data_IF_295144413565
#
_entry.id   IF_295144413565
#
_cell.length_a   1.000
_cell.length_b   1.000
_cell.length_c   1.000
_cell.angle_alpha   90.00
_cell.angle_beta   90.00
_cell.angle_gamma   90.00
#
_symmetry.space_group_name_H-M   'P 1'
#
loop_
_entity.id
_entity.type
_entity.pdbx_description
1 polymer ?
#
# COMPACT_ATOMS: atom_id res chain seq x y z
N UNK A 1 49.69 -64.21 24.47
CA UNK A 1 48.34 -62.95 24.60
C UNK A 1 49.08 -61.45 23.71
N UNK A 2 48.81 -61.94 22.52
CA UNK A 2 48.37 -60.28 21.77
C UNK A 2 47.22 -60.34 20.93
N UNK A 3 46.28 -59.31 20.95
CA UNK A 3 45.34 -59.19 20.55
C UNK A 3 45.56 -57.47 19.48
N UNK A 4 45.43 -58.36 18.32
CA UNK A 4 45.66 -57.22 16.73
C UNK A 4 43.75 -56.86 16.61
N UNK A 5 43.63 -55.79 16.78
CA UNK A 5 42.70 -55.31 16.68
C UNK A 5 42.68 -54.60 15.31
N UNK A 6 41.63 -55.19 14.58
CA UNK A 6 41.37 -54.86 12.99
C UNK A 6 40.37 -53.49 13.50
N UNK A 7 41.41 -52.19 12.68
CA UNK A 7 40.40 -51.01 12.79
C UNK A 7 39.75 -51.19 11.52
N UNK A 8 38.28 -51.19 11.76
CA UNK A 8 37.34 -51.01 10.56
C UNK A 8 37.18 -49.72 10.20
N UNK A 9 37.02 -48.49 9.06
CA UNK A 9 37.47 -47.20 8.60
C UNK A 9 36.17 -47.31 8.52
N UNK A 10 35.26 -46.94 8.98
CA UNK A 10 33.25 -46.68 8.80
C UNK A 10 33.56 -44.79 8.08
N UNK A 11 33.79 -44.89 6.67
CA UNK A 11 33.65 -43.42 6.14
C UNK A 11 31.93 -42.96 6.65
N UNK A 12 32.32 -42.20 8.12
CA UNK A 12 30.90 -41.35 7.94
C UNK A 12 31.09 -39.90 6.67
N UNK A 13 29.99 -40.83 6.11
CA UNK A 13 29.39 -39.25 5.21
C UNK A 13 28.84 -38.03 5.90
N UNK A 14 29.36 -37.29 6.45
CA UNK A 14 28.77 -36.22 7.19
C UNK A 14 27.97 -35.56 6.19
N UNK A 15 26.78 -36.01 6.07
CA UNK A 15 25.06 -35.18 5.87
C UNK A 15 25.58 -34.17 6.34
N UNK A 16 25.76 -32.78 6.92
CA UNK A 16 25.22 -31.33 7.23
C UNK A 16 23.89 -31.49 7.04
N UNK A 17 23.08 -32.52 7.74
CA UNK A 17 21.32 -31.54 8.09
C UNK A 17 21.81 -30.27 8.46
N UNK A 18 21.57 -29.32 7.54
CA UNK A 18 21.22 -28.07 7.99
C UNK A 18 19.86 -27.92 8.50
N UNK A 19 20.03 -28.22 9.75
CA UNK A 19 18.82 -28.19 10.70
C UNK A 19 18.27 -26.80 10.66
N UNK A 20 17.19 -26.33 9.89
CA UNK A 20 16.18 -25.49 9.94
C UNK A 20 16.67 -24.36 10.93
N UNK A 21 17.19 -23.19 10.88
CA UNK A 21 16.62 -21.74 10.84
C UNK A 21 15.37 -21.67 9.74
N UNK A 22 14.52 -22.26 10.11
CA UNK A 22 13.19 -22.05 8.96
C UNK A 22 12.32 -20.63 9.32
N UNK A 23 13.10 -19.87 9.34
CA UNK A 23 12.62 -18.33 9.39
C UNK A 23 11.98 -18.19 7.82
N UNK A 24 10.35 -18.03 7.88
CA UNK A 24 10.06 -17.58 6.64
C UNK A 24 10.68 -16.40 5.97
N UNK A 25 11.01 -16.13 4.94
CA UNK A 25 11.85 -15.73 4.61
C UNK A 25 10.99 -15.08 3.92
N UNK A 26 10.60 -13.63 4.03
CA UNK A 26 10.02 -12.49 3.26
C UNK A 26 9.60 -12.45 1.53
N UNK A 27 8.73 -13.32 1.15
CA UNK A 27 8.45 -13.29 -0.34
C UNK A 27 8.03 -11.90 -0.44
N UNK A 28 8.96 -10.74 -1.14
CA UNK A 28 8.86 -9.43 -1.30
C UNK A 28 7.96 -9.43 -3.05
N UNK A 29 7.20 -8.98 -3.19
CA UNK A 29 6.96 -8.66 -4.51
C UNK A 29 6.48 -7.55 -4.98
N UNK A 30 7.03 -6.96 -5.89
CA UNK A 30 7.01 -5.54 -7.19
C UNK A 30 6.29 -5.90 -8.61
N UNK A 31 5.52 -4.67 -8.17
CA UNK A 31 4.29 -4.70 -9.14
C UNK A 31 3.85 -3.06 -9.39
N UNK A 32 4.44 -2.44 -10.06
CA UNK A 32 4.37 -0.79 -10.38
C UNK A 32 3.58 -0.61 -11.95
N UNK A 33 2.90 0.45 -11.79
CA UNK A 33 1.81 0.70 -12.82
C UNK A 33 2.65 0.66 -14.19
N UNK A 34 1.85 0.20 -15.61
CA UNK A 34 2.61 -0.13 -16.30
C UNK A 34 3.44 0.91 -17.17
N UNK A 35 4.33 0.67 -17.88
CA UNK A 35 4.68 1.56 -18.91
C UNK A 35 3.76 2.72 -19.65
N UNK A 36 2.30 2.40 -19.26
CA UNK A 36 1.79 3.37 -20.09
C UNK A 36 0.89 4.73 -19.27
N UNK A 37 1.66 4.44 -18.16
CA UNK A 37 1.54 5.31 -16.85
C UNK A 37 3.06 5.82 -16.38
N UNK A 38 3.58 4.94 -15.51
CA UNK A 38 4.96 5.14 -15.38
C UNK A 38 6.20 5.60 -16.81
N UNK A 39 6.42 6.89 -16.73
CA UNK A 39 7.26 7.32 -16.81
C UNK A 39 9.36 7.32 -17.10
N UNK A 40 9.27 6.34 -16.45
CA UNK A 40 10.64 5.98 -16.00
C UNK A 40 10.70 4.28 -15.92
N UNK A 41 9.47 3.48 -16.56
CA UNK A 41 9.21 2.16 -16.18
C UNK A 41 10.44 1.31 -16.95
N UNK A 42 10.68 1.25 -18.13
CA UNK A 42 12.11 0.37 -18.64
C UNK A 42 13.19 1.59 -17.84
N UNK A 43 13.57 1.69 -17.17
CA UNK A 43 14.89 2.43 -16.69
C UNK A 43 14.92 1.20 -15.39
N UNK A 44 14.01 1.18 -14.74
CA UNK A 44 13.88 -0.01 -13.71
C UNK A 44 14.98 -1.60 -14.58
N UNK A 45 14.99 -1.75 -15.38
CA UNK A 45 15.55 -2.75 -16.02
C UNK A 45 17.39 -2.46 -17.11
N UNK A 46 17.10 -1.42 -16.55
CA UNK A 46 18.42 -1.05 -17.30
C UNK A 46 19.64 -0.86 -16.07
N UNK A 47 21.06 -1.55 -16.35
CA UNK A 47 21.94 -1.72 -15.92
C UNK A 47 22.48 -0.25 -15.09
N UNK A 48 22.76 0.66 -16.44
CA UNK A 48 23.11 2.08 -15.75
C UNK A 48 22.83 2.78 -14.64
N UNK A 49 21.23 2.38 -14.53
CA UNK A 49 20.48 2.96 -13.17
C UNK A 49 20.19 1.75 -12.14
N UNK A 50 21.11 0.98 -11.96
CA UNK A 50 21.20 -0.09 -10.44
C UNK A 50 21.50 0.89 -9.64
N UNK A 51 22.31 1.93 -9.54
CA UNK A 51 22.96 2.78 -8.14
C UNK A 51 21.42 3.54 -7.73
N UNK A 52 20.30 3.59 -8.36
CA UNK A 52 19.72 4.23 -7.97
C UNK A 52 18.21 2.84 -7.47
N UNK A 53 18.93 2.17 -7.60
CA UNK A 53 17.55 1.59 -6.91
C UNK A 53 17.84 0.22 -5.70
N UNK A 54 19.72 0.21 -5.62
CA UNK A 54 19.96 -0.92 -4.97
C UNK A 54 19.33 -1.39 -3.66
N UNK A 55 19.31 -0.87 -3.14
CA UNK A 55 18.70 -1.14 -1.87
C UNK A 55 17.54 -1.91 -1.56
N UNK A 56 16.41 -1.09 -2.10
CA UNK A 56 15.13 -1.87 -2.73
C UNK A 56 15.51 -2.82 -3.47
N UNK A 57 15.78 -3.28 -4.34
CA UNK A 57 15.88 -4.11 -5.54
C UNK A 57 16.58 -5.75 -4.72
N UNK A 58 17.44 -5.16 -3.67
CA UNK A 58 17.89 -6.61 -3.18
C UNK A 58 17.30 -6.72 -1.98
N UNK A 59 15.72 -6.18 -1.43
CA UNK A 59 14.75 -7.22 -1.11
C UNK A 59 13.82 -7.68 -1.61
N UNK A 60 13.70 -7.35 -3.26
CA UNK A 60 12.08 -7.83 -4.18
C UNK A 60 12.92 -9.22 -4.74
N UNK A 61 11.81 -9.88 -4.52
CA UNK A 61 12.39 -11.58 -4.96
C UNK A 61 11.35 -11.53 -6.21
N UNK A 62 9.78 -11.41 -6.34
CA UNK A 62 9.45 -11.23 -7.68
C UNK A 62 8.54 -10.09 -7.99
N UNK A 63 8.75 -9.76 -9.16
CA UNK A 63 8.16 -8.56 -10.33
C UNK A 63 7.48 -8.62 -11.12
N UNK A 64 6.28 -8.74 -10.70
CA UNK A 64 4.83 -8.81 -11.25
C UNK A 64 4.44 -7.79 -12.32
N UNK A 65 3.64 -8.32 -13.79
CA UNK A 65 3.83 -7.85 -14.76
C UNK A 65 1.98 -7.73 -14.24
N UNK A 66 1.63 -6.55 -15.07
CA UNK A 66 -0.09 -6.39 -15.65
C UNK A 66 0.07 -7.14 -17.22
N UNK A 67 -1.36 -7.78 -17.42
CA UNK A 67 -0.97 -8.24 -18.67
C UNK A 67 -1.03 -7.25 -19.70
N UNK A 68 -1.67 -5.88 -19.83
CA UNK A 68 -1.33 -4.66 -20.65
C UNK A 68 0.28 -4.72 -20.83
N UNK A 69 1.28 -4.60 -20.24
CA UNK A 69 2.95 -4.74 -19.93
C UNK A 69 3.41 -5.54 -21.23
N UNK A 70 2.46 -7.00 -20.61
CA UNK A 70 3.31 -8.04 -22.12
C UNK A 70 2.60 -7.74 -23.18
N UNK A 71 1.74 -6.89 -23.52
CA UNK A 71 0.54 -7.13 -24.93
C UNK A 71 1.27 -5.90 -25.46
N UNK A 72 1.67 -5.04 -24.84
CA UNK A 72 1.78 -3.36 -25.66
C UNK A 72 3.41 -3.17 -25.23
N UNK A 73 4.39 -3.79 -24.46
CA UNK A 73 5.56 -3.85 -24.41
C UNK A 73 6.06 -4.21 -25.96
N UNK A 74 7.25 -3.63 -26.73
CA UNK A 74 7.87 -4.34 -28.13
C UNK A 74 8.78 -5.67 -27.63
N UNK A 75 9.30 -6.33 -28.54
CA UNK A 75 9.94 -7.93 -28.05
C UNK A 75 11.34 -7.07 -27.78
N UNK A 76 11.92 -6.14 -27.87
CA UNK A 76 13.04 -5.54 -27.56
C UNK A 76 12.83 -5.18 -26.08
N UNK A 77 11.75 -4.36 -26.00
CA UNK A 77 11.45 -4.02 -24.55
C UNK A 77 11.42 -5.61 -23.63
N UNK A 78 10.98 -6.69 -23.99
CA UNK A 78 10.48 -7.28 -22.85
C UNK A 78 11.63 -8.33 -22.65
N UNK A 79 12.49 -8.10 -23.71
CA UNK A 79 13.73 -8.76 -23.60
C UNK A 79 14.70 -8.13 -22.95
N UNK A 80 14.56 -7.04 -23.00
CA UNK A 80 16.14 -5.98 -21.71
C UNK A 80 15.36 -6.64 -20.70
N UNK A 81 14.04 -6.79 -20.58
CA UNK A 81 13.02 -6.52 -19.20
C UNK A 81 13.16 -8.09 -18.41
N UNK A 82 13.11 -9.02 -19.31
CA UNK A 82 13.63 -10.70 -18.91
C UNK A 82 15.23 -10.94 -18.13
N UNK A 83 15.70 -10.35 -19.28
CA UNK A 83 16.91 -10.66 -18.94
C UNK A 83 17.77 -9.68 -18.02
N UNK A 84 16.85 -8.86 -17.58
CA UNK A 84 17.70 -8.00 -16.33
C UNK A 84 17.09 -8.74 -14.82
N UNK A 85 15.72 -8.89 -15.35
CA UNK A 85 15.11 -9.83 -13.97
C UNK A 85 16.16 -11.10 -13.63
N UNK A 86 16.57 -12.24 -14.49
CA UNK A 86 17.30 -13.36 -14.96
C UNK A 86 18.39 -12.93 -14.21
N UNK A 87 19.17 -12.12 -14.49
CA UNK A 87 20.49 -11.25 -14.34
C UNK A 87 20.70 -11.27 -12.59
N UNK A 88 19.50 -10.60 -12.11
CA UNK A 88 18.96 -10.15 -11.02
C UNK A 88 18.61 -10.95 -9.92
N UNK A 89 18.28 -12.55 -10.78
CA UNK A 89 17.33 -13.66 -9.50
C UNK A 89 16.03 -13.04 -9.37
N UNK A 90 15.37 -12.14 -9.84
CA UNK A 90 14.24 -11.56 -9.50
C UNK A 90 13.20 -12.55 -10.44
N UNK A 91 12.06 -13.08 -9.61
CA UNK A 91 10.92 -14.16 -10.33
C UNK A 91 10.49 -13.38 -11.48
N UNK A 92 9.92 -13.89 -12.36
CA UNK A 92 8.73 -13.26 -13.06
C UNK A 92 7.65 -14.01 -12.52
N UNK A 93 6.78 -12.79 -12.40
CA UNK A 93 4.97 -13.38 -12.35
C UNK A 93 4.30 -12.23 -13.28
N UNK A 94 2.63 -13.35 -13.37
CA UNK A 94 2.04 -12.67 -14.27
C UNK A 94 0.49 -12.16 -13.23
N UNK A 95 -0.08 -10.88 -13.48
CA UNK A 95 -1.45 -10.41 -13.09
C UNK A 95 -2.51 -10.87 -14.30
N UNK A 96 -2.98 -11.84 -14.18
CA UNK A 96 -3.99 -12.56 -15.23
C UNK A 96 -5.52 -12.52 -14.94
N UNK A 97 -6.02 -12.21 -15.92
CA UNK A 97 -7.30 -12.03 -16.06
C UNK A 97 -7.70 -13.86 -16.11
N UNK A 98 -8.17 -14.54 -15.26
CA UNK A 98 -8.56 -16.29 -15.49
C UNK A 98 -9.66 -16.86 -16.36
N UNK A 99 -10.80 -15.91 -16.12
CA UNK A 99 -12.20 -16.18 -16.59
C UNK A 99 -12.36 -15.34 -18.14
N UNK A 100 -13.57 -15.97 -19.04
CA UNK A 100 -13.93 -15.72 -20.17
C UNK A 100 -15.28 -15.77 -20.04
N UNK A 101 -16.05 -14.76 -20.66
CA UNK A 101 -17.64 -14.68 -20.56
C UNK A 101 -17.56 -14.07 -22.07
N UNK A 102 -18.12 -14.56 -22.97
CA UNK A 102 -17.94 -13.63 -24.29
C UNK A 102 -19.32 -12.48 -24.39
N UNK A 103 -18.49 -11.33 -25.02
CA UNK A 103 -19.08 -10.31 -25.13
C UNK A 103 -18.73 -9.38 -23.45
N UNK A 104 -18.12 -9.98 -22.64
CA UNK A 104 -17.60 -9.30 -21.31
C UNK A 104 -16.78 -8.73 -21.12
N UNK A 105 -16.55 -7.47 -20.63
CA UNK A 105 -15.65 -6.88 -20.22
C UNK A 105 -15.42 -6.29 -19.00
N UNK A 106 -14.59 -7.14 -18.22
CA UNK A 106 -14.67 -6.58 -16.70
C UNK A 106 -13.05 -7.10 -16.37
N UNK A 107 -12.98 -6.09 -14.85
CA UNK A 107 -11.95 -7.21 -14.34
C UNK A 107 -11.99 -8.35 -13.78
N UNK A 108 -11.29 -9.28 -13.96
CA UNK A 108 -10.95 -10.83 -13.72
C UNK A 108 -11.46 -11.43 -15.17
N UNK A 109 -11.53 -11.09 -16.28
CA UNK A 109 -12.47 -11.34 -17.23
C UNK A 109 -11.53 -11.04 -18.83
N UNK A 110 -10.24 -12.30 -19.05
CA UNK A 110 -9.71 -12.22 -20.13
C UNK A 110 -10.60 -12.32 -21.85
N UNK A 111 -9.51 -12.22 -22.36
CA UNK A 111 -10.20 -12.73 -24.00
C UNK A 111 -9.62 -14.36 -23.37
N UNK A 112 -10.75 -14.90 -24.65
CA UNK A 112 -10.62 -16.65 -24.93
C UNK A 112 -9.03 -17.10 -25.53
N UNK A 113 -8.83 -18.20 -25.11
CA UNK A 113 -7.01 -18.17 -25.74
C UNK A 113 -6.12 -17.30 -25.68
N UNK A 114 -5.89 -16.27 -25.25
CA UNK A 114 -4.88 -15.30 -25.03
C UNK A 114 -3.93 -15.89 -24.09
N UNK A 115 -4.48 -16.69 -23.21
CA UNK A 115 -3.05 -17.19 -22.55
C UNK A 115 -1.78 -17.98 -23.42
N UNK A 116 -2.49 -18.48 -24.77
CA UNK A 116 -1.13 -19.14 -25.30
C UNK A 116 -0.54 -18.21 -25.86
N UNK A 117 -1.09 -17.25 -26.82
CA UNK A 117 -0.42 -16.01 -27.34
C UNK A 117 0.56 -15.24 -26.47
N UNK A 118 -0.17 -14.62 -25.22
CA UNK A 118 0.93 -14.38 -24.10
C UNK A 118 1.97 -14.94 -23.91
N UNK A 119 2.05 -16.66 -23.13
CA UNK A 119 2.99 -17.25 -22.90
C UNK A 119 3.74 -17.67 -24.20
N UNK A 120 3.25 -17.83 -25.23
CA UNK A 120 4.57 -17.49 -26.00
C UNK A 120 5.46 -15.83 -26.75
N UNK A 121 4.79 -15.46 -26.34
CA UNK A 121 5.50 -13.75 -26.04
C UNK A 121 6.36 -13.88 -25.05
N UNK A 122 5.90 -14.35 -23.87
CA UNK A 122 6.94 -13.95 -22.94
C UNK A 122 7.93 -15.31 -23.19
N UNK A 123 8.39 -16.29 -23.63
CA UNK A 123 8.69 -17.33 -24.17
C UNK A 123 9.85 -16.43 -25.01
N UNK A 124 9.10 -16.74 -26.16
CA UNK A 124 10.03 -15.98 -27.24
C UNK A 124 10.98 -14.68 -26.95
N UNK A 125 10.66 -13.88 -26.15
CA UNK A 125 11.47 -12.74 -25.48
C UNK A 125 12.40 -12.83 -24.53
N UNK A 126 12.25 -14.67 -24.21
CA UNK A 126 13.58 -14.88 -22.79
C UNK A 126 12.81 -15.08 -21.37
N UNK A 127 11.44 -14.42 -21.49
CA UNK A 127 10.79 -14.93 -19.92
C UNK A 127 10.49 -15.87 -19.86
N UNK A 128 11.24 -16.65 -18.53
CA UNK A 128 10.79 -17.66 -17.67
C UNK A 128 9.41 -17.36 -16.39
N UNK A 129 8.47 -17.47 -17.09
CA UNK A 129 7.26 -17.12 -16.09
C UNK A 129 6.93 -18.11 -14.57
N UNK A 130 7.12 -17.78 -13.85
CA UNK A 130 6.96 -18.67 -12.33
C UNK A 130 5.89 -18.70 -11.47
N UNK A 131 5.42 -17.21 -11.92
CA UNK A 131 4.18 -17.48 -10.99
C UNK A 131 2.84 -16.59 -11.60
N UNK A 132 1.78 -17.20 -11.56
CA UNK A 132 0.37 -16.44 -11.61
C UNK A 132 -0.27 -15.86 -10.60
N UNK A 133 -0.45 -14.38 -10.19
CA UNK A 133 -1.42 -14.26 -9.77
C UNK A 133 -3.57 -13.58 -10.71
N UNK A 134 -3.60 -14.35 -10.37
CA UNK A 134 -5.33 -14.30 -10.46
C UNK A 134 -5.97 -13.06 -10.55
N UNK A 135 -6.65 -12.54 -11.05
CA UNK A 135 -6.93 -11.00 -11.00
C UNK A 135 -8.68 -11.06 -10.61
N UNK A 136 -8.67 -10.81 -9.25
CA UNK A 136 -9.93 -11.05 -9.07
C UNK A 136 -10.99 -11.73 -9.77
N UNK A 137 -11.04 -13.27 -9.78
CA UNK A 137 -12.14 -13.89 -10.02
C UNK A 137 -12.76 -14.37 -9.46
N UNK A 138 -12.82 -14.34 -8.10
CA UNK A 138 -14.12 -14.91 -7.38
C UNK A 138 -14.88 -13.78 -7.13
N UNK A 139 -14.57 -12.47 -6.25
CA UNK A 139 -15.10 -11.16 -6.57
C UNK A 139 -15.92 -11.04 -8.11
N UNK A 140 -15.32 -11.01 -8.79
CA UNK A 140 -15.82 -10.63 -10.34
C UNK A 140 -16.70 -11.69 -11.20
N UNK A 141 -16.72 -13.14 -10.93
CA UNK A 141 -16.79 -13.92 -10.89
C UNK A 141 -18.42 -14.31 -9.93
N UNK A 142 -18.46 -14.28 -9.10
CA UNK A 142 -19.67 -15.15 -7.98
C UNK A 142 -20.21 -14.10 -7.38
N UNK A 143 -19.62 -12.72 -6.98
CA UNK A 143 -20.06 -11.61 -6.02
C UNK A 143 -20.27 -10.46 -7.24
N UNK A 144 -19.77 -9.47 -7.77
CA UNK A 144 -20.07 -8.42 -8.36
C UNK A 144 -21.32 -8.40 -8.89
N UNK A 145 -22.18 -7.36 -8.71
CA UNK A 145 -23.53 -7.18 -9.89
C UNK A 145 -23.07 -7.35 -10.94
N UNK A 146 -21.65 -6.32 -11.56
CA UNK A 146 -21.49 -6.39 -13.15
C UNK A 146 -21.47 -7.48 -13.48
N UNK A 147 -20.51 -8.95 -12.67
CA UNK A 147 -20.62 -9.90 -12.99
C UNK A 147 -21.28 -11.21 -13.61
N UNK A 148 -20.76 -12.46 -13.50
CA UNK A 148 -22.28 -13.49 -14.03
C UNK A 148 -22.86 -14.18 -12.99
N UNK A 149 -22.27 -13.50 -11.58
CA UNK A 149 -22.98 -14.41 -10.44
C UNK A 149 -22.75 -16.11 -10.51
N UNK A 150 -21.73 -16.34 -11.02
CA UNK A 150 -21.43 -17.79 -11.23
C UNK A 150 -21.99 -18.69 -9.71
N UNK A 151 -22.04 -20.07 -9.36
CA UNK A 151 -21.35 -20.34 -8.27
C UNK A 151 -19.85 -21.00 -8.42
N UNK A 152 -19.05 -21.17 -7.42
CA UNK A 152 -17.80 -21.37 -7.47
C UNK A 152 -17.49 -22.74 -8.02
N UNK A 153 -17.99 -23.61 -8.56
CA UNK A 153 -17.39 -25.12 -9.77
C UNK A 153 -17.15 -24.28 -10.56
N UNK A 154 -18.17 -23.70 -11.51
CA UNK A 154 -18.49 -23.36 -13.28
C UNK A 154 -17.40 -22.16 -13.06
N UNK A 155 -17.20 -20.68 -12.06
CA UNK A 155 -16.51 -20.04 -11.93
C UNK A 155 -14.66 -20.97 -12.18
N UNK A 156 -14.16 -22.10 -11.10
CA UNK A 156 -13.00 -22.54 -11.29
C UNK A 156 -13.06 -23.31 -12.17
N UNK A 157 -13.50 -24.24 -13.25
CA UNK A 157 -13.96 -24.80 -14.34
C UNK A 157 -13.09 -23.77 -15.19
N UNK A 158 -14.21 -22.53 -15.44
CA UNK A 158 -13.28 -21.67 -16.73
C UNK A 158 -12.26 -21.08 -16.11
N UNK A 159 -11.94 -20.40 -15.12
CA UNK A 159 -10.52 -20.04 -14.65
C UNK A 159 -9.57 -21.31 -15.20
N UNK A 160 -9.75 -22.43 -15.02
CA UNK A 160 -9.21 -23.41 -15.48
C UNK A 160 -8.32 -23.94 -16.48
N UNK A 161 -9.35 -23.46 -17.89
CA UNK A 161 -8.98 -23.28 -19.04
C UNK A 161 -8.09 -22.09 -19.40
N UNK A 162 -7.61 -21.36 -19.10
CA UNK A 162 -6.68 -20.43 -19.30
C UNK A 162 -5.26 -20.63 -18.41
N UNK A 163 -5.67 -20.83 -17.26
CA UNK A 163 -4.11 -21.42 -16.62
C UNK A 163 -3.82 -22.69 -16.83
N UNK A 164 -4.01 -23.70 -17.47
CA UNK A 164 -4.07 -24.62 -17.92
C UNK A 164 -2.89 -24.46 -19.36
N UNK A 165 -3.63 -23.76 -20.21
CA UNK A 165 -2.53 -22.91 -21.00
C UNK A 165 -1.76 -22.47 -20.80
N UNK A 166 -1.26 -21.75 -19.99
CA UNK A 166 -0.38 -21.14 -19.16
C UNK A 166 0.44 -22.07 -18.81
N UNK A 167 0.06 -23.36 -18.18
CA UNK A 167 0.91 -24.11 -17.16
C UNK A 167 1.46 -24.69 -18.72
N UNK A 168 0.90 -24.92 -19.90
CA UNK A 168 1.55 -25.99 -21.59
C UNK A 168 2.23 -25.15 -21.88
N UNK A 169 2.86 -23.45 -21.58
CA UNK A 169 4.02 -22.94 -21.72
C UNK A 169 4.76 -23.25 -20.45
N UNK A 170 4.10 -23.30 -19.36
CA UNK A 170 5.06 -23.01 -18.17
C UNK A 170 4.89 -24.11 -17.65
N UNK A 171 5.77 -25.15 -16.89
CA UNK A 171 5.62 -25.68 -16.56
C UNK A 171 6.21 -25.62 -14.70
N UNK A 172 5.58 -26.15 -13.66
CA UNK A 172 5.39 -25.79 -12.48
C UNK A 172 4.89 -24.37 -11.68
N UNK A 173 4.09 -23.83 -12.98
CA UNK A 173 3.65 -22.80 -12.02
C UNK A 173 2.93 -22.39 -11.11
N UNK A 174 3.22 -21.60 -10.23
CA UNK A 174 3.04 -21.32 -8.40
C UNK A 174 1.94 -20.21 -9.14
N UNK A 175 0.30 -21.01 -9.13
CA UNK A 175 -0.51 -19.87 -8.87
C UNK A 175 -0.82 -19.62 -7.61
N UNK A 176 -1.38 -18.34 -7.45
CA UNK A 176 -2.37 -17.52 -6.09
C UNK A 176 -3.15 -16.68 -6.97
N UNK A 177 -3.96 -15.77 -5.99
CA UNK A 177 -5.08 -15.21 -6.18
C UNK A 177 -5.11 -13.89 -5.53
N UNK A 178 -5.69 -13.32 -6.34
CA UNK A 178 -5.72 -11.48 -5.67
C UNK A 178 -7.19 -11.32 -5.31
N UNK A 179 -7.81 -10.69 -4.37
CA UNK A 179 -9.12 -10.46 -4.07
C UNK A 179 -9.05 -9.33 -2.86
N UNK A 180 -10.38 -8.75 -3.47
CA UNK A 180 -10.44 -7.46 -2.41
C UNK A 180 -11.77 -8.01 -1.85
N UNK A 181 -11.38 -8.71 -0.59
CA UNK A 181 -12.04 -9.73 0.30
C UNK A 181 -13.03 -8.70 1.35
N UNK A 182 -12.52 -6.92 1.23
CA UNK A 182 -13.24 -6.30 2.17
C UNK A 182 -14.60 -5.75 1.48
N UNK A 183 -14.49 -5.83 0.06
CA UNK A 183 -15.89 -5.48 -0.52
C UNK A 183 -16.92 -6.69 -0.64
N UNK A 184 -16.01 -7.72 -0.38
CA UNK A 184 -17.47 -8.67 -0.44
C UNK A 184 -18.69 -8.93 0.63
N UNK A 185 -19.40 -9.64 0.47
CA UNK A 185 -20.02 -9.84 1.83
C UNK A 185 -19.96 -10.22 2.85
N UNK A 186 -19.65 -9.70 3.95
CA UNK A 186 -19.29 -9.71 5.77
C UNK A 186 -20.63 -10.65 5.67
N UNK A 187 -21.05 -11.77 5.41
CA UNK A 187 -21.83 -12.93 5.58
C UNK A 187 -21.41 -14.32 5.42
N UNK A 188 -20.73 -13.37 4.00
CA UNK A 188 -20.86 -15.47 3.21
C UNK A 188 -19.29 -15.05 2.60
N UNK A 189 -18.29 -14.26 2.47
CA UNK A 189 -16.81 -13.95 1.97
C UNK A 189 -16.08 -15.45 2.66
N UNK A 190 -15.80 -15.51 3.60
CA UNK A 190 -15.38 -16.54 4.38
C UNK A 190 -15.91 -18.14 3.85
N UNK A 191 -17.10 -18.34 3.53
CA UNK A 191 -18.08 -19.60 3.15
C UNK A 191 -17.40 -19.56 1.50
N UNK A 192 -17.25 -18.82 0.94
CA UNK A 192 -16.67 -18.69 -0.66
C UNK A 192 -15.45 -18.61 -0.62
N UNK A 193 -14.29 -17.91 -0.16
CA UNK A 193 -12.99 -18.27 -0.10
C UNK A 193 -13.06 -19.89 -0.25
N UNK A 194 -13.45 -20.30 1.14
CA UNK A 194 -13.33 -21.89 1.21
C UNK A 194 -13.78 -22.85 0.71
N UNK A 195 -15.07 -22.34 -0.06
CA UNK A 195 -15.46 -23.38 -1.27
C UNK A 195 -14.61 -23.19 -2.76
N UNK A 196 -14.16 -21.92 -2.78
CA UNK A 196 -13.20 -21.52 -4.38
C UNK A 196 -12.22 -22.38 -4.07
N UNK A 197 -11.16 -22.25 -2.80
CA UNK A 197 -9.73 -23.23 -2.33
C UNK A 197 -9.78 -24.13 -3.42
N UNK A 198 -11.25 -25.09 -2.61
CA UNK A 198 -11.43 -26.65 -2.82
C UNK A 198 -11.87 -26.87 -4.19
N UNK A 199 -13.21 -25.79 -4.83
CA UNK A 199 -13.04 -25.92 -6.49
C UNK A 199 -12.03 -25.77 -7.16
N UNK A 200 -10.95 -24.54 -6.77
CA UNK A 200 -9.88 -24.38 -7.92
C UNK A 200 -9.07 -25.83 -7.68
N UNK A 201 -8.84 -26.50 -5.89
CA UNK A 201 -8.02 -27.86 -6.44
C UNK A 201 -8.27 -28.87 -7.39
N UNK A 202 -9.52 -29.23 -7.11
CA UNK A 202 -10.09 -29.96 -8.27
C UNK A 202 -10.53 -29.38 -9.57
N UNK A 203 -10.59 -28.55 -9.82
CA UNK A 203 -10.28 -28.07 -11.61
C UNK A 203 -8.83 -28.10 -11.53
N UNK A 204 -8.08 -27.47 -10.93
CA UNK A 204 -6.37 -27.38 -11.50
C UNK A 204 -5.55 -28.84 -11.25
N UNK A 205 -6.18 -29.56 -10.43
CA UNK A 205 -5.17 -30.72 -9.76
C UNK A 205 -4.72 -30.63 -8.61
N UNK A 206 -4.07 -28.92 -8.23
CA UNK A 206 -3.20 -28.45 -7.43
C UNK A 206 -3.99 -27.08 -6.61
N UNK A 207 -3.34 -26.99 -5.27
CA UNK A 207 -4.21 -26.04 -4.96
C UNK A 207 -3.35 -24.93 -4.87
N UNK A 208 -4.01 -23.98 -4.69
CA UNK A 208 -3.65 -22.20 -5.09
C UNK A 208 -2.19 -21.89 -3.25
N UNK A 209 -1.22 -21.80 -3.96
CA UNK A 209 0.29 -21.46 -3.62
C UNK A 209 0.02 -20.31 -2.50
N UNK A 210 -0.94 -19.54 -2.69
CA UNK A 210 -0.96 -17.67 -2.26
C UNK A 210 -2.19 -17.17 -2.48
N UNK A 211 -2.81 -16.12 -1.59
CA UNK A 211 -3.65 -15.22 -1.70
C UNK A 211 -3.61 -14.22 -1.27
N UNK A 212 -3.29 -13.01 -2.07
CA UNK A 212 -3.06 -11.62 -1.90
C UNK A 212 -4.48 -11.22 -1.39
N UNK A 213 -4.43 -10.41 -0.51
CA UNK A 213 -5.35 -9.31 -0.08
C UNK A 213 -4.97 -7.92 -1.08
N UNK A 214 -6.26 -7.42 -1.94
CA UNK A 214 -6.68 -6.37 -2.41
C UNK A 214 -6.80 -5.23 -1.30
N UNK A 215 -5.85 -4.76 -0.59
CA UNK A 215 -6.54 -4.11 0.89
C UNK A 215 -7.11 -2.93 0.61
N UNK A 216 -8.72 -2.88 0.50
CA UNK A 216 -9.35 -1.92 0.92
C UNK A 216 -8.79 -0.61 2.12
N UNK A 217 -8.19 -0.25 2.17
CA UNK A 217 -7.78 0.55 3.20
C UNK A 217 -8.37 1.61 3.72
N UNK A 218 -9.51 1.68 3.73
CA UNK A 218 -10.51 2.47 4.00
C UNK A 218 -11.99 2.06 5.10
N UNK A 219 -11.89 0.86 4.76
CA UNK A 219 -12.61 -0.51 5.63
C UNK A 219 -12.39 -0.90 6.19
N UNK A 220 -12.41 -2.74 6.56
CA UNK A 220 -12.62 -3.83 7.81
C UNK A 220 -11.72 -4.52 7.48
N UNK A 221 -10.39 -4.35 6.97
CA UNK A 221 -9.47 -4.93 6.70
C UNK A 221 -8.40 -5.00 8.23
N UNK A 222 -8.97 -5.13 9.14
CA UNK A 222 -8.22 -5.33 10.77
C UNK A 222 -9.03 -6.40 10.76
N UNK A 223 -9.90 -6.62 10.35
CA UNK A 223 -10.67 -7.60 10.92
C UNK A 223 -11.06 -8.61 10.06
N UNK A 224 -11.09 -8.56 8.50
CA UNK A 224 -11.03 -9.44 7.69
C UNK A 224 -9.42 -10.18 7.39
N UNK A 225 -8.37 -9.31 7.67
CA UNK A 225 -7.09 -10.11 7.20
C UNK A 225 -6.71 -11.20 8.24
N UNK A 226 -7.05 -11.11 9.62
CA UNK A 226 -6.50 -12.18 10.57
C UNK A 226 -7.37 -12.97 10.35
N UNK A 227 -8.81 -13.15 9.59
CA UNK A 227 -9.84 -14.36 9.09
C UNK A 227 -9.44 -14.92 8.30
N UNK A 228 -9.04 -14.55 7.56
CA UNK A 228 -8.84 -14.59 5.68
C UNK A 228 -7.34 -15.48 6.29
N UNK A 229 -6.50 -15.21 7.29
CA UNK A 229 -4.82 -15.91 8.01
C UNK A 229 -5.39 -17.02 8.20
N UNK A 230 -6.70 -17.20 9.55
CA UNK A 230 -6.60 -18.46 10.29
C UNK A 230 -7.06 -19.46 8.83
N UNK A 231 -8.56 -18.80 8.01
CA UNK A 231 -9.02 -19.65 6.97
C UNK A 231 -7.99 -20.60 6.07
N UNK A 232 -6.95 -19.25 6.17
CA UNK A 232 -5.36 -19.96 4.93
C UNK A 232 -5.09 -21.21 5.61
N UNK A 233 -4.74 -21.21 7.00
CA UNK A 233 -3.97 -21.93 7.51
C UNK A 233 -4.49 -23.65 7.97
N UNK A 234 -5.39 -23.58 7.11
CA UNK A 234 -6.18 -24.89 6.56
C UNK A 234 -5.90 -25.43 5.22
N UNK A 235 -4.72 -24.34 4.75
CA UNK A 235 -5.14 -24.54 3.29
C UNK A 235 -3.24 -24.40 2.91
N UNK A 236 -2.72 -24.96 1.75
CA UNK A 236 -1.44 -24.35 1.48
C UNK A 236 -1.19 -23.30 0.82
N UNK A 237 -2.15 -22.22 0.55
CA UNK A 237 -1.83 -20.71 0.27
C UNK A 237 -1.15 -19.42 1.35
N UNK A 238 -0.43 -19.32 1.20
CA UNK A 238 0.46 -18.13 1.83
C UNK A 238 -0.46 -16.66 1.64
N UNK A 239 -0.31 -15.94 3.03
CA UNK A 239 -1.25 -14.82 2.85
C UNK A 239 0.07 -13.87 2.20
N UNK A 240 -0.77 -12.86 1.79
CA UNK A 240 -0.26 -11.92 1.16
C UNK A 240 -1.09 -10.89 1.36
N UNK A 241 -0.50 -9.42 1.32
CA UNK A 241 -1.12 -8.14 1.71
C UNK A 241 -0.64 -7.12 0.68
N UNK A 242 -1.40 -6.26 -0.25
CA UNK A 242 -0.91 -5.29 -1.03
C UNK A 242 -0.78 -3.64 -0.22
N UNK A 243 0.63 -3.59 -0.43
CA UNK A 243 0.54 -1.80 0.40
C UNK A 243 0.39 -1.37 -1.03
N UNK A 244 -0.44 -0.64 -0.78
CA UNK A 244 -1.06 0.35 -1.93
C UNK A 244 -1.43 2.08 -1.03
N UNK A 245 -1.99 2.71 -1.66
CA UNK A 245 -2.40 3.94 -1.76
C UNK A 245 -4.14 3.89 -1.06
N UNK A 246 -4.79 4.71 -0.70
CA UNK A 246 -6.11 4.42 -0.80
C UNK A 246 -6.68 5.20 -2.31
N UNK A 247 -7.88 4.87 -2.99
CA UNK A 247 -8.43 5.11 -4.26
C UNK A 247 -8.26 6.26 -4.42
N UNK A 248 -8.71 7.49 -4.37
CA UNK A 248 -8.23 8.78 -4.35
C UNK A 248 -7.74 9.53 -4.01
N UNK A 249 -6.31 9.49 -5.18
CA UNK A 249 -4.97 10.71 -4.34
C UNK A 249 -4.32 10.98 -6.09
N UNK A 250 -3.81 12.35 -6.20
CA UNK A 250 -4.19 12.76 -7.43
C UNK A 250 -2.79 13.57 -7.26
N UNK A 251 -1.54 13.03 -6.83
CA UNK A 251 -0.38 13.28 -7.23
C UNK A 251 1.07 11.71 -6.86
N UNK A 252 1.90 11.73 -7.30
CA UNK A 252 3.00 10.83 -6.94
C UNK A 252 3.16 10.95 -5.49
N UNK A 253 3.21 12.07 -4.75
CA UNK A 253 3.79 12.18 -3.38
C UNK A 253 2.39 11.70 -2.67
N UNK A 254 1.32 12.43 -2.75
CA UNK A 254 -0.58 12.24 -1.85
C UNK A 254 -0.48 10.32 -2.60
N UNK A 255 -0.19 9.61 -3.30
CA UNK A 255 -0.27 8.37 -2.85
C UNK A 255 0.90 7.04 -2.46
N UNK A 256 2.27 7.87 -2.29
CA UNK A 256 3.02 7.40 -1.29
C UNK A 256 3.26 7.69 -0.26
N UNK A 257 2.72 9.13 0.79
CA UNK A 257 2.03 9.03 1.64
C UNK A 257 1.13 8.51 2.29
N UNK A 258 0.45 8.01 1.36
CA UNK A 258 -1.11 7.60 1.85
C UNK A 258 -0.90 5.68 1.64
N UNK A 259 0.32 5.28 0.94
CA UNK A 259 0.78 4.35 1.27
C UNK A 259 1.48 4.11 2.54
N UNK A 260 2.33 5.12 2.53
CA UNK A 260 3.47 4.91 3.84
C UNK A 260 2.76 4.89 5.07
N UNK A 261 1.18 5.77 5.49
CA UNK A 261 0.28 5.77 6.28
C UNK A 261 -0.09 3.58 6.14
N UNK A 262 -0.86 3.33 5.04
CA UNK A 262 -1.46 1.94 5.33
C UNK A 262 -0.03 0.97 6.11
N UNK A 263 1.09 1.55 5.47
CA UNK A 263 2.31 0.12 5.94
C UNK A 263 2.18 0.77 7.63
N UNK A 264 1.89 1.67 7.91
CA UNK A 264 2.65 2.47 9.59
C UNK A 264 0.80 1.55 10.43
N UNK A 265 0.08 1.73 9.90
CA UNK A 265 -1.58 1.09 10.29
C UNK A 265 -1.74 -0.13 10.59
N UNK A 266 -0.93 -0.62 9.52
CA UNK A 266 -0.90 -2.44 9.40
C UNK A 266 0.16 -2.32 10.22
N UNK A 267 1.45 -2.25 10.72
CA UNK A 267 2.44 -2.54 11.43
C UNK A 267 2.19 -2.09 12.79
N UNK A 268 1.32 -1.31 13.13
CA UNK A 268 0.41 -0.76 14.30
C UNK A 268 -0.26 -1.85 15.07
N UNK A 269 -1.06 -2.26 13.82
CA UNK A 269 -2.61 -3.35 14.24
C UNK A 269 -1.99 -4.21 15.40
N UNK A 270 -0.99 -4.83 15.25
CA UNK A 270 -0.52 -6.34 15.86
C UNK A 270 -1.21 -7.33 14.54
N UNK A 271 -1.51 -7.51 13.83
CA UNK A 271 -1.75 -8.57 12.82
C UNK A 271 -0.35 -8.85 12.51
N UNK A 272 -0.10 -10.16 12.06
CA UNK A 272 0.58 -11.29 12.08
C UNK A 272 1.50 -10.39 10.51
N UNK A 273 2.56 -10.53 10.63
CA UNK A 273 3.18 -10.19 9.16
C UNK A 273 2.96 -11.17 7.82
N UNK A 274 2.87 -10.75 6.95
CA UNK A 274 2.04 -11.52 5.96
C UNK A 274 3.25 -12.31 5.42
N UNK A 275 3.35 -13.47 4.58
CA UNK A 275 4.39 -14.03 3.85
C UNK A 275 4.84 -13.35 2.77
N UNK A 276 3.58 -13.08 1.97
CA UNK A 276 3.83 -12.33 1.24
C UNK A 276 3.66 -10.92 0.93
N UNK A 277 4.87 -9.58 0.67
CA UNK A 277 4.47 -8.40 0.69
C UNK A 277 4.57 -8.03 -0.58
N UNK A 278 3.78 -7.11 -0.77
CA UNK A 278 2.96 -7.04 -2.10
C UNK A 278 2.87 -5.62 -2.35
N UNK A 279 4.17 -4.92 -2.69
CA UNK A 279 4.23 -3.40 -3.20
C UNK A 279 3.42 -3.14 -4.64
N UNK A 280 2.25 -3.17 -4.91
CA UNK A 280 1.66 -3.24 -5.98
C UNK A 280 0.70 -1.72 -5.98
N UNK A 281 0.59 -1.54 -7.58
CA UNK A 281 -0.25 -0.47 -8.08
C UNK A 281 -0.54 0.09 -9.80
N UNK A 282 -1.65 -0.05 -9.52
CA UNK A 282 -2.30 -0.16 -11.00
C UNK A 282 -3.27 1.64 -10.86
N UNK A 283 -2.43 2.98 -9.99
CA UNK A 283 -3.26 3.62 -10.58
C UNK A 283 -2.47 4.77 -11.07
N UNK A 284 -2.53 5.93 -11.37
CA UNK A 284 -2.03 6.73 -12.28
C UNK A 284 -1.10 7.10 -11.32
N UNK A 285 -0.57 7.49 -9.96
CA UNK A 285 0.17 7.75 -9.15
C UNK A 285 0.67 6.70 -8.63
N UNK A 286 2.43 6.54 -8.14
CA UNK A 286 2.80 7.76 -8.44
C UNK A 286 3.81 7.43 -9.92
N UNK A 287 3.70 8.19 -10.66
CA UNK A 287 4.36 8.18 -12.09
C UNK A 287 5.83 8.41 -12.43
N UNK A 288 6.79 8.45 -11.26
CA UNK A 288 8.13 8.18 -11.41
C UNK A 288 8.10 6.39 -10.29
N UNK A 289 9.07 5.68 -10.80
CA UNK A 289 9.53 4.18 -10.42
C UNK A 289 11.20 5.02 -9.57
N UNK A 290 11.99 5.48 -9.91
CA UNK A 290 13.25 5.72 -9.75
C UNK A 290 13.49 7.76 -8.88
N UNK A 291 14.70 7.73 -8.29
CA UNK A 291 15.63 6.75 -7.57
C UNK A 291 14.73 6.88 -6.24
N UNK A 292 15.56 5.55 -5.93
CA UNK A 292 14.77 4.76 -4.12
C UNK A 292 15.18 5.71 -2.91
N UNK A 293 15.59 6.97 -3.56
CA UNK A 293 16.18 7.85 -2.44
C UNK A 293 15.03 9.31 -2.18
N UNK A 294 14.17 8.97 -3.57
CA UNK A 294 12.69 9.95 -3.36
C UNK A 294 12.13 9.33 -2.84
N UNK A 295 11.29 10.24 -1.71
CA UNK A 295 10.02 9.84 -1.30
C UNK A 295 8.47 10.02 -2.53
N UNK A 296 8.89 10.21 -3.42
CA UNK A 296 7.67 10.74 -4.10
C UNK A 296 7.56 9.48 -5.18
N UNK A 297 9.25 8.73 -5.30
CA UNK A 297 9.17 7.52 -6.13
C UNK A 297 8.92 6.34 -5.84
N UNK A 298 8.54 5.31 -6.95
CA UNK A 298 7.85 4.53 -6.13
C UNK A 298 8.81 2.84 -5.68
N UNK A 299 9.52 2.90 -5.94
CA UNK A 299 10.79 2.04 -5.14
C UNK A 299 11.02 2.91 -3.46
N UNK A 300 11.18 3.87 -3.72
CA UNK A 300 11.27 4.59 -2.10
C UNK A 300 10.41 4.14 -1.27
N UNK A 301 9.12 3.03 -1.51
CA UNK A 301 8.07 2.27 -0.78
C UNK A 301 8.74 1.34 0.02
N UNK A 302 9.61 0.58 -0.65
CA UNK A 302 10.21 -0.86 -0.25
C UNK A 302 11.19 -0.49 0.46
N UNK A 303 11.92 0.76 0.35
CA UNK A 303 12.93 1.18 1.65
C UNK A 303 11.67 1.54 2.85
N UNK A 304 11.13 2.40 2.61
CA UNK A 304 10.31 2.44 3.67
C UNK A 304 9.84 1.42 4.82
N UNK A 305 9.30 0.49 3.79
CA UNK A 305 8.61 -0.92 4.83
C UNK A 305 9.56 -1.51 5.79
N UNK A 306 10.70 -1.28 5.09
CA UNK A 306 11.79 -2.49 5.87
C UNK A 306 12.66 -0.92 6.66
N UNK A 307 12.22 0.15 6.93
CA UNK A 307 12.90 1.07 7.51
C UNK A 307 12.14 0.97 9.43
N UNK A 308 12.78 1.79 9.81
CA UNK A 308 12.68 2.18 11.29
C UNK A 308 11.25 3.12 11.37
N UNK A 309 11.03 3.70 9.98
CA UNK A 309 9.59 4.70 10.48
C UNK A 309 8.25 3.87 9.89
N UNK A 310 8.50 2.49 9.65
CA UNK A 310 6.76 1.88 8.84
C UNK A 310 6.39 1.28 10.27
N UNK A 311 7.59 1.28 11.51
CA UNK A 311 6.68 0.87 12.77
C UNK A 311 6.58 1.88 13.66
N UNK A 312 6.16 3.35 13.34
CA UNK A 312 5.68 4.24 13.86
C UNK A 312 5.18 4.21 13.92
N UNK A 313 4.35 4.76 15.06
CA UNK A 313 2.62 5.38 15.57
C UNK A 313 2.22 6.00 14.20
N UNK A 314 1.27 5.57 13.73
CA UNK A 314 0.40 6.52 12.73
C UNK A 314 0.40 7.45 12.83
N UNK A 315 -0.16 8.70 12.27
CA UNK A 315 -0.26 10.15 12.16
C UNK A 315 -1.90 10.14 12.44
N UNK A 316 -1.91 10.80 13.68
CA UNK A 316 -2.94 10.89 14.77
C UNK A 316 -4.15 12.06 14.08
N UNK A 317 -5.25 12.11 14.25
CA UNK A 317 -6.32 12.73 13.85
C UNK A 317 -6.30 14.19 14.93
N UNK A 318 -5.82 15.13 13.93
CA UNK A 318 -6.01 16.77 14.64
C UNK A 318 -7.74 17.24 14.73
N UNK A 319 -7.61 16.79 16.18
CA UNK A 319 -9.62 17.32 16.54
C UNK A 319 -9.75 18.63 16.62
N UNK A 320 -10.82 19.29 16.06
CA UNK A 320 -11.56 20.45 15.98
C UNK A 320 -12.11 20.66 16.77
N UNK A 321 -12.45 21.66 17.97
CA UNK A 321 -13.09 22.00 18.99
C UNK A 321 -14.00 23.34 18.78
N UNK A 322 -15.11 23.69 18.85
CA UNK A 322 -15.41 24.74 18.60
C UNK A 322 -16.28 24.96 20.09
N UNK A 323 -16.46 26.21 20.28
CA UNK A 323 -16.97 27.12 21.53
C UNK A 323 -17.11 28.84 21.27
N UNK A 324 -18.42 29.04 21.09
CA UNK A 324 -18.69 30.69 20.82
C UNK A 324 -18.03 31.27 19.44
N UNK A 325 -18.03 30.37 18.38
CA UNK A 325 -17.57 30.49 17.15
C UNK A 325 -16.18 30.23 17.45
N UNK A 326 -15.46 30.18 18.51
CA UNK A 326 -13.62 30.28 18.61
C UNK A 326 -13.47 28.33 18.48
N UNK A 327 -12.37 28.22 17.79
CA UNK A 327 -11.76 26.80 17.62
C UNK A 327 -10.70 26.72 17.75
N UNK A 328 -10.14 25.90 18.69
CA UNK A 328 -9.10 25.10 19.15
C UNK A 328 -8.78 23.42 18.37
N UNK A 329 -7.60 23.09 18.25
CA UNK A 329 -6.98 22.68 17.19
C UNK A 329 -5.85 20.86 18.33
N UNK A 330 -6.11 19.99 18.34
CA UNK A 330 -5.33 19.22 18.97
C UNK A 330 -5.73 17.78 18.65
N UNK A 331 -4.14 16.71 18.74
CA UNK A 331 -4.08 15.46 18.46
C UNK A 331 -3.99 14.93 19.59
N UNK A 332 -4.03 15.62 20.71
CA UNK A 332 -3.68 14.88 21.72
C UNK A 332 -5.41 14.68 22.69
N UNK A 333 -5.93 13.87 22.98
CA UNK A 333 -7.15 12.74 23.30
C UNK A 333 -7.68 13.55 24.76
N UNK A 334 -6.39 14.00 25.52
CA UNK A 334 -6.56 14.22 27.09
C UNK A 334 -7.30 15.65 26.67
N UNK A 335 -6.30 16.49 26.17
CA UNK A 335 -6.85 17.82 25.64
C UNK A 335 -8.17 17.87 25.40
N UNK A 336 -9.06 16.71 24.28
CA UNK A 336 -10.26 17.04 23.77
C UNK A 336 -11.07 16.42 24.90
N UNK A 337 -11.15 15.71 25.72
CA UNK A 337 -12.15 15.60 27.05
C UNK A 337 -11.97 16.45 27.49
N UNK A 338 -10.91 17.36 28.12
CA UNK A 338 -10.78 18.48 28.55
C UNK A 338 -11.66 19.58 28.51
N UNK A 339 -11.63 20.05 26.90
CA UNK A 339 -12.25 20.54 26.04
C UNK A 339 -13.77 20.66 26.45
N UNK A 340 -13.93 19.43 26.23
CA UNK A 340 -15.33 18.87 26.32
C UNK A 340 -16.23 19.25 27.26
N UNK A 341 -15.40 18.76 28.87
CA UNK A 341 -15.87 18.85 29.75
C UNK A 341 -15.94 20.59 29.89
N UNK A 342 -14.84 21.29 29.47
CA UNK A 342 -14.95 23.02 29.42
C UNK A 342 -15.91 23.08 28.63
N UNK A 343 -17.22 22.50 28.09
CA UNK A 343 -18.28 22.81 27.61
C UNK A 343 -18.06 23.33 26.20
N UNK A 344 -16.56 22.71 25.79
CA UNK A 344 -16.41 22.91 23.87
C UNK A 344 -17.38 21.14 23.16
N UNK A 345 -17.72 21.82 22.08
CA UNK A 345 -18.15 20.91 21.09
C UNK A 345 -17.20 20.47 20.54
N UNK A 346 -17.08 19.07 19.90
CA UNK A 346 -16.25 18.37 18.76
C UNK A 346 -16.82 18.44 17.43
N UNK A 347 -15.86 18.90 16.85
CA UNK A 347 -16.45 19.26 14.82
C UNK A 347 -15.69 18.15 14.03
N UNK A 348 -15.69 17.11 14.69
CA UNK A 348 -14.21 16.18 13.78
C UNK A 348 -12.68 16.39 14.00
N UNK A 349 -12.39 15.74 12.92
CA UNK A 349 -10.80 15.77 12.55
C UNK A 349 -10.69 16.76 11.14
N UNK A 350 -10.19 17.85 11.31
CA UNK A 350 -9.60 18.97 10.50
C UNK A 350 -8.04 18.47 9.41
N UNK A 351 -7.69 17.33 9.61
CA UNK A 351 -6.40 16.52 9.45
C UNK A 351 -5.73 15.82 10.17
N UNK A 352 -4.39 14.98 9.56
CA UNK A 352 -3.43 14.42 10.34
C UNK A 352 -2.61 14.82 11.00
N UNK A 353 -1.97 14.39 12.49
CA UNK A 353 -0.63 15.58 12.49
C UNK A 353 0.34 14.05 12.73
N UNK A 354 1.99 13.71 13.19
CA UNK A 354 2.63 13.12 13.65
C UNK A 354 3.03 13.45 14.89
N UNK A 355 3.47 12.68 15.84
CA UNK A 355 4.11 12.81 16.78
C UNK A 355 5.47 13.25 17.21
N UNK A 356 5.98 12.85 16.41
CA UNK A 356 7.37 13.38 15.94
C UNK A 356 8.19 13.46 14.75
N UNK A 357 9.13 13.71 14.73
CA UNK A 357 9.73 14.16 13.38
C UNK A 357 10.82 12.26 12.67
N UNK A 358 10.56 11.89 13.72
CA UNK A 358 11.92 10.75 14.34
C UNK A 358 11.67 9.67 13.01
N UNK A 359 12.63 10.05 11.60
CA UNK A 359 12.44 9.20 10.55
C UNK A 359 11.67 9.38 9.47
N UNK A 360 10.95 10.46 9.42
CA UNK A 360 10.70 11.16 7.82
C UNK A 360 11.31 12.35 7.14
N UNK A 361 11.39 12.63 6.30
CA UNK A 361 12.56 13.20 5.86
C UNK A 361 11.98 14.81 5.50
N UNK A 362 11.08 14.79 5.40
CA UNK A 362 10.43 16.33 5.12
C UNK A 362 8.94 16.96 6.26
N UNK A 363 8.94 16.47 7.48
CA UNK A 363 8.34 17.30 8.40
C UNK A 363 8.96 18.21 9.35
N UNK A 364 7.93 18.82 9.45
CA UNK A 364 8.01 20.71 10.21
C UNK A 364 7.25 20.40 11.71
N UNK A 365 7.63 21.28 12.48
CA UNK A 365 6.40 20.92 13.80
C UNK A 365 5.86 21.96 13.05
N UNK A 366 4.27 21.93 13.62
CA UNK A 366 3.10 22.71 13.34
C UNK A 366 3.59 23.43 14.95
N UNK A 367 3.47 24.65 14.99
CA UNK A 367 3.62 25.23 16.40
C UNK A 367 2.47 25.85 16.70
N UNK A 368 1.96 25.52 18.00
CA UNK A 368 0.57 25.88 18.55
C UNK A 368 1.03 27.28 19.47
N UNK A 369 0.16 28.05 19.23
CA UNK A 369 0.34 29.88 19.72
C UNK A 369 -1.18 30.26 20.62
N UNK A 370 -1.03 30.88 21.48
CA UNK A 370 -1.87 31.28 21.95
C UNK A 370 -2.14 33.03 22.05
N UNK A 371 -3.46 34.24 22.08
CA UNK A 371 -3.56 34.95 22.91
C UNK A 371 -4.65 35.45 23.65
N UNK A 372 -4.46 35.93 24.77
CA UNK A 372 -5.46 36.46 25.57
C UNK A 372 -6.00 36.87 25.39
N UNK A 373 -7.53 37.17 25.10
CA UNK A 373 -8.73 38.19 24.33
C UNK A 373 -10.08 38.07 25.86
N UNK A 374 -9.62 38.92 26.66
CA UNK A 374 -10.45 39.13 27.75
C UNK A 374 -10.20 37.77 28.56
N UNK A 375 -11.55 37.16 28.76
CA UNK A 375 -11.37 35.72 29.15
C UNK A 375 -11.57 34.44 28.61
N UNK A 376 -10.98 35.08 27.36
CA UNK A 376 -10.97 33.96 26.04
C UNK A 376 -9.38 33.32 25.53
N UNK A 377 -9.09 32.67 25.44
CA UNK A 377 -7.78 32.27 24.51
C UNK A 377 -8.30 32.25 23.09
N UNK A 378 -7.42 32.70 21.52
CA UNK A 378 -7.44 33.04 20.75
C UNK A 378 -6.16 31.91 20.26
N UNK A 379 -6.53 31.24 19.90
CA UNK A 379 -5.23 29.70 18.93
C UNK A 379 -5.04 30.30 17.78
N UNK A 380 -3.20 29.91 17.56
CA UNK A 380 -2.80 30.23 16.15
C UNK A 380 -1.85 28.86 15.79
N UNK A 381 -1.72 28.59 14.48
CA UNK A 381 -0.87 27.25 14.51
C UNK A 381 0.24 27.60 12.80
N UNK A 382 1.00 27.12 13.01
CA UNK A 382 1.88 27.64 12.07
C UNK A 382 2.65 26.47 11.99
N UNK A 383 3.50 25.95 10.74
CA UNK A 383 4.52 25.12 10.55
C UNK A 383 5.81 26.49 10.04
N UNK A 384 5.76 27.35 10.24
CA UNK A 384 6.57 28.26 9.45
C UNK A 384 7.13 28.87 10.96
N UNK A 385 8.21 29.00 11.42
CA UNK A 385 9.24 29.21 12.18
C UNK A 385 9.05 30.64 12.36
N UNK A 386 9.38 31.46 11.24
CA UNK A 386 9.42 32.95 11.56
C UNK A 386 8.36 33.58 11.58
N UNK A 387 7.22 32.87 11.29
CA UNK A 387 5.93 33.55 11.44
C UNK A 387 5.56 33.53 13.11
N UNK A 388 6.36 31.99 13.53
CA UNK A 388 6.25 32.06 14.80
C UNK A 388 6.85 32.40 15.65
N UNK A 389 8.06 33.32 15.32
CA UNK A 389 8.93 33.79 16.02
C UNK A 389 8.43 35.72 15.93
N UNK A 390 8.14 35.74 14.56
CA UNK A 390 7.19 37.55 14.82
C UNK A 390 5.73 37.34 15.41
N UNK A 391 5.32 36.38 15.71
CA UNK A 391 3.89 35.98 16.50
C UNK A 391 4.34 36.32 17.66
N UNK A 392 5.03 36.12 18.29
CA UNK A 392 5.53 35.82 19.47
C UNK A 392 6.32 37.63 19.91
N UNK A 393 7.01 37.80 19.11
CA UNK A 393 8.16 39.19 19.18
C UNK A 393 7.24 40.45 19.02
N UNK A 394 6.51 40.21 18.18
CA UNK A 394 5.92 41.38 17.62
C UNK A 394 4.07 41.66 17.89
N UNK A 395 3.48 40.55 17.95
CA UNK A 395 1.80 40.51 18.02
C UNK A 395 1.64 39.81 19.71
N UNK A 396 2.29 39.69 20.26
CA UNK A 396 1.73 39.24 22.02
C UNK A 396 1.39 38.05 21.89
N UNK A 397 1.47 36.99 21.16
CA UNK A 397 1.07 35.47 21.24
C UNK A 397 2.50 34.89 22.31
N UNK A 398 1.75 33.90 23.21
CA UNK A 398 2.60 32.98 23.82
C UNK A 398 2.22 31.65 23.14
N UNK A 399 3.87 31.23 23.36
CA UNK A 399 3.83 29.79 22.82
C UNK A 399 3.49 29.00 23.58
N UNK A 400 2.99 27.85 22.97
CA UNK A 400 2.02 26.88 23.50
C UNK A 400 2.56 25.76 23.33
N UNK A 401 3.54 25.33 22.40
CA UNK A 401 4.47 24.33 22.09
C UNK A 401 4.30 23.69 20.49
N UNK A 402 4.24 22.31 20.48
CA UNK A 402 3.90 21.72 19.27
C UNK A 402 2.94 20.82 19.29
N UNK A 403 2.26 21.23 18.45
CA UNK A 403 0.83 20.22 17.89
C UNK A 403 1.09 19.38 17.13
N UNK A 404 1.84 18.90 16.52
CA UNK A 404 2.26 18.24 15.72
C UNK A 404 3.65 18.01 14.92
N UNK A 405 3.68 17.36 13.45
CA UNK A 405 4.28 17.75 12.14
C UNK A 405 3.64 17.02 11.58
N UNK A 406 3.99 18.00 10.71
CA UNK A 406 3.25 18.16 9.11
C UNK A 406 3.79 18.63 8.23
N UNK A 407 4.05 18.31 6.84
CA UNK A 407 4.35 18.84 5.41
C UNK A 407 4.31 20.31 5.35
N UNK A 408 5.42 20.88 4.81
CA UNK A 408 5.40 22.36 4.33
C UNK A 408 5.77 22.24 3.00
N UNK A 409 5.43 21.50 1.65
CA UNK A 409 5.60 21.38 0.54
C UNK A 409 4.36 20.93 0.03
N UNK A 410 3.77 21.05 -1.15
CA UNK A 410 2.76 21.08 -1.99
C UNK A 410 3.29 19.40 -2.56
N UNK A 411 4.68 19.23 -2.79
CA UNK A 411 5.20 18.37 -3.51
C UNK A 411 5.34 17.19 -2.00
N UNK A 412 5.23 17.37 -0.84
CA UNK A 412 4.78 16.00 -0.11
C UNK A 412 3.73 15.56 -0.39
N UNK A 413 2.67 16.11 -1.01
CA UNK A 413 1.67 14.88 -0.90
C UNK A 413 0.36 15.27 0.36
N UNK A 414 0.63 16.12 0.88
CA UNK A 414 -0.04 16.08 2.25
C UNK A 414 -1.48 16.80 2.07
N UNK A 415 -2.36 16.35 2.52
CA UNK A 415 -3.31 17.57 2.11
C UNK A 415 -3.49 19.13 2.12
N UNK A 416 -3.49 20.20 1.69
CA UNK A 416 -3.56 20.92 2.24
C UNK A 416 -4.64 21.47 3.31
N UNK A 417 -3.76 22.14 4.45
CA UNK A 417 -4.49 22.44 5.32
C UNK A 417 -4.66 24.57 5.26
N UNK A 418 -5.80 24.62 4.82
CA UNK A 418 -6.44 26.44 4.52
C UNK A 418 -6.36 26.54 5.62
N UNK A 419 -5.98 28.49 5.83
CA UNK A 419 -6.06 28.85 7.20
C UNK A 419 -6.95 30.32 6.31
N UNK A 420 -8.01 30.45 7.67
CA UNK A 420 -8.49 31.72 7.39
C UNK A 420 -8.55 32.42 8.91
N UNK A 421 -9.03 33.58 9.12
CA UNK A 421 -8.61 34.93 9.88
C UNK A 421 -10.21 35.19 10.11
N UNK A 422 -10.79 35.43 11.74
CA UNK A 422 -11.83 36.68 12.00
C UNK A 422 -11.40 37.36 12.90
N UNK A 423 -11.93 38.79 13.14
CA UNK A 423 -11.81 39.44 14.17
C UNK A 423 -12.49 38.93 15.04
N UNK A 424 -13.56 38.47 15.00
CA UNK A 424 -14.67 38.24 15.77
C UNK A 424 -14.36 36.46 16.33
N UNK A 425 -14.33 35.43 15.62
CA UNK A 425 -13.77 34.20 15.58
C UNK A 425 -12.46 33.67 15.80
N UNK A 426 -11.22 34.40 15.46
CA UNK A 426 -10.03 33.80 15.52
C UNK A 426 -9.59 32.95 14.44
N UNK A 427 -8.67 32.22 14.36
CA UNK A 427 -8.12 31.17 13.20
C UNK A 427 -9.38 30.36 13.14
N UNK A 428 -9.09 29.88 11.64
CA UNK A 428 -9.96 28.89 11.40
C UNK A 428 -8.95 27.63 10.27
N UNK A 429 -8.88 26.76 10.65
CA UNK A 429 -8.34 25.58 9.60
C UNK A 429 -9.00 24.66 9.10
N UNK A 430 -9.13 24.27 8.00
CA UNK A 430 -9.49 23.37 7.70
C UNK A 430 -9.09 22.58 6.17
N UNK A 431 -9.25 21.35 6.41
CA UNK A 431 -8.84 20.49 4.92
C UNK A 431 -10.24 20.80 3.65
N UNK A 432 -11.06 20.84 3.94
CA UNK A 432 -11.63 20.92 3.00
C UNK A 432 -11.75 22.32 2.26
N UNK A 433 -11.67 21.67 0.87
CA UNK A 433 -11.50 22.93 0.28
C UNK A 433 -13.04 24.00 -0.08
N UNK A 434 -13.81 23.36 -0.21
CA UNK A 434 -15.32 23.48 0.05
C UNK A 434 -15.57 24.25 0.99
N UNK A 435 -15.29 23.44 2.50
CA UNK A 435 -15.80 24.55 3.51
C UNK A 435 -15.15 26.32 3.32
N UNK A 436 -13.57 25.96 3.59
CA UNK A 436 -12.54 27.15 3.02
C UNK A 436 -13.32 28.14 1.95
N UNK A 437 -13.49 27.85 0.99
CA UNK A 437 -14.33 28.22 0.01
C UNK A 437 -15.88 29.44 0.62
N UNK A 438 -16.30 28.05 0.99
CA UNK A 438 -18.03 29.06 1.56
C UNK A 438 -18.09 30.06 2.95
N UNK A 439 -16.51 30.03 3.81
CA UNK A 439 -16.34 31.10 4.26
C UNK A 439 -16.66 32.74 3.39
N UNK A 440 -17.31 33.34 4.26
CA UNK A 440 -17.89 34.42 3.97
C UNK A 440 -17.27 35.61 4.06
N UNK A 441 -16.44 36.43 3.09
CA UNK A 441 -15.56 37.55 2.99
C UNK A 441 -16.02 38.72 3.58
N UNK A 442 -17.18 38.90 4.22
CA UNK A 442 -17.67 39.91 5.59
C UNK A 442 -17.15 39.69 6.97
N UNK A 443 -16.59 38.16 6.91
CA UNK A 443 -15.92 37.37 8.11
C UNK A 443 -14.88 37.36 8.66
N UNK A 444 -14.03 36.61 7.50
CA UNK A 444 -13.30 35.87 7.45
C UNK A 444 -12.27 36.63 6.17
N UNK A 445 -11.10 36.51 6.43
CA UNK A 445 -9.88 36.84 5.93
C UNK A 445 -9.21 35.60 5.11
N UNK A 446 -8.92 35.31 3.72
CA UNK A 446 -8.37 33.57 3.46
C UNK A 446 -7.03 34.00 3.42
N UNK A 447 -6.22 33.21 4.29
CA UNK A 447 -4.83 33.45 4.25
C UNK A 447 -4.33 32.63 3.25
N UNK A 448 -4.74 31.51 3.12
CA UNK A 448 -4.46 30.38 2.17
C UNK A 448 -3.79 29.23 2.88
N UNK A 449 -2.96 28.92 2.04
CA UNK A 449 -2.25 27.17 2.50
C UNK A 449 -1.43 27.28 3.56
N UNK A 450 -1.58 26.71 5.13
CA UNK A 450 -0.98 27.29 6.10
C UNK A 450 0.14 25.98 6.19
N UNK A 451 0.20 24.97 5.57
CA UNK A 451 1.21 23.42 5.74
C UNK A 451 0.15 22.55 5.15
N UNK A 452 0.53 21.31 5.13
CA UNK A 452 0.54 19.94 4.30
C UNK A 452 -0.27 19.40 5.51
N UNK A 453 -1.05 18.41 5.44
CA UNK A 453 -1.42 17.43 6.95
C UNK A 453 -1.49 16.15 5.73
N UNK A 454 0.15 15.36 6.69
CA UNK A 454 -0.50 13.81 6.33
C UNK A 454 -2.02 12.80 6.50
#
# INVERSE_FOLDING_TARGET
MNNTIKVVLLALVLWTSSAMWGGCVDLVWLSPAGPAVSTDYYSLFNTANDSQWTNARSKVNVYKLYLGTVQNSTDAQLTALFSYLNAKGIALALEWPPLYKDGLALEGFGVKDLALSVGAKIKRNGGALKYVAMDEPLYYGCVSNSGPKWDVVTMANNAAISLKQLQSSFSGLIIGDIEPIDAMPAATWQSLTSQWLAAYQVAMGQPLEFFHVDCLWGTVWTTNIPALNNLLAGSNAKLGVIFNSLAVVTTNSAWMQSAEVNIQRYNASGIVKPTHIVFQNWMTYPTVLLPESSPTAYTYLINYYYGAYATQTPPQGFNRMVKGGLHFYTANTTEVSQFVAAGWATEGTSGRVYAGTAGAPSLSALYRLYKVNGTTKRYFYTANATERTNSINLYGYVDDGIAGYVFTSSNSGGVALYRAYSATYGHFYTTSQTEYNGLSASTWTKDGISCYMP
#
